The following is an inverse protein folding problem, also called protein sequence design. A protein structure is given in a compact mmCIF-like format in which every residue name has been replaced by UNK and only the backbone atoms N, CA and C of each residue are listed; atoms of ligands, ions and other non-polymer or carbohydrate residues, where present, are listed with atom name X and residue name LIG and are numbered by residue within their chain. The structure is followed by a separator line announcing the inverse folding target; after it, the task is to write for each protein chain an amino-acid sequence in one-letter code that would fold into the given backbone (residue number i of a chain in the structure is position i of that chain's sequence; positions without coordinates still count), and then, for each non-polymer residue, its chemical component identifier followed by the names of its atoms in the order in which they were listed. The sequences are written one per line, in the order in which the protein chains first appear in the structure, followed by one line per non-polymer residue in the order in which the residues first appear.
data_IF_190377567637
#
_entry.id   IF_190377567637
#
_cell.length_a   1.000
_cell.length_b   1.000
_cell.length_c   1.000
_cell.angle_alpha   90.00
_cell.angle_beta   90.00
_cell.angle_gamma   90.00
#
_symmetry.space_group_name_H-M   'P 1'
#
loop_
_entity.id
_entity.type
_entity.pdbx_description
1 polymer ?
#
# COMPACT_ATOMS: atom_id res chain seq x y z
N UNK A 1 10.36 40.05 30.55
CA UNK A 1 10.13 40.16 29.09
C UNK A 1 10.15 37.90 28.60
N UNK A 2 9.47 37.72 28.44
CA UNK A 2 9.07 36.33 28.42
C UNK A 2 8.76 36.29 27.25
N UNK A 3 10.06 35.23 26.25
CA UNK A 3 9.79 34.83 25.26
C UNK A 3 8.65 33.87 24.83
N UNK A 4 7.96 34.06 23.99
CA UNK A 4 6.87 32.95 24.04
C UNK A 4 7.53 32.34 22.66
N UNK A 5 7.54 31.07 23.11
CA UNK A 5 7.54 29.89 21.89
C UNK A 5 6.96 29.82 20.73
N UNK A 6 7.19 30.22 19.44
CA UNK A 6 6.15 30.17 18.53
C UNK A 6 6.79 28.93 18.12
N UNK A 7 5.67 27.86 18.59
CA UNK A 7 5.72 26.67 17.66
C UNK A 7 5.18 26.46 16.10
N UNK A 8 5.98 26.93 15.54
CA UNK A 8 5.53 26.94 13.74
C UNK A 8 4.40 25.38 13.79
N UNK A 9 3.78 25.91 13.47
CA UNK A 9 2.60 24.66 12.77
C UNK A 9 2.81 24.45 11.43
N UNK A 10 3.47 23.20 11.22
CA UNK A 10 3.64 22.78 9.46
C UNK A 10 2.74 23.37 8.58
N UNK A 11 3.47 23.55 7.89
CA UNK A 11 1.95 24.19 6.38
C UNK A 11 1.70 22.71 6.29
N UNK A 12 0.67 22.47 5.41
CA UNK A 12 0.13 21.78 4.74
C UNK A 12 0.75 20.66 4.16
N UNK A 13 1.80 21.40 3.04
CA UNK A 13 2.69 20.27 2.50
C UNK A 13 3.83 19.77 3.43
N UNK A 14 4.15 19.79 4.45
CA UNK A 14 5.29 19.26 4.90
C UNK A 14 4.65 18.04 5.89
N UNK A 15 3.32 17.64 6.42
CA UNK A 15 2.47 17.10 6.83
C UNK A 15 2.38 16.00 5.79
N UNK A 16 2.42 16.39 4.98
CA UNK A 16 2.22 15.02 3.42
C UNK A 16 3.54 14.39 3.42
N UNK A 17 4.66 15.34 3.80
CA UNK A 17 6.05 14.60 3.71
C UNK A 17 6.77 13.66 4.45
N UNK A 18 5.97 13.74 6.02
CA UNK A 18 6.79 13.51 7.18
C UNK A 18 6.06 11.98 7.51
N UNK A 19 4.47 11.79 7.27
CA UNK A 19 3.95 10.93 7.54
C UNK A 19 4.31 9.46 6.69
N UNK A 20 4.87 9.68 5.87
CA UNK A 20 5.10 8.54 5.28
C UNK A 20 6.49 7.58 4.87
N UNK A 21 7.45 8.28 6.06
CA UNK A 21 8.40 7.61 5.95
C UNK A 21 9.35 6.30 6.95
N UNK A 22 8.35 5.62 7.65
CA UNK A 22 8.83 5.03 8.71
C UNK A 22 7.54 3.53 8.85
N UNK A 23 5.68 4.25 8.41
CA UNK A 23 5.05 3.08 8.69
C UNK A 23 4.36 2.67 7.35
N UNK A 24 4.83 2.51 6.16
CA UNK A 24 4.47 2.31 4.97
C UNK A 24 5.12 0.80 4.41
N UNK A 25 6.45 0.44 4.97
CA UNK A 25 6.84 -0.67 4.25
C UNK A 25 6.27 -2.17 4.99
N UNK A 26 5.18 -2.33 6.00
CA UNK A 26 4.77 -3.25 6.89
C UNK A 26 2.97 -3.42 6.86
N UNK A 27 2.65 -2.51 5.87
CA UNK A 27 0.93 -2.51 5.58
C UNK A 27 0.79 -2.98 4.07
N UNK A 28 1.55 -3.57 3.49
CA UNK A 28 1.72 -4.02 2.55
C UNK A 28 1.03 -4.89 1.94
N UNK A 29 0.15 -5.87 3.10
CA UNK A 29 -0.75 -6.89 3.11
C UNK A 29 -2.74 -6.95 3.85
N UNK A 30 -3.14 -5.25 3.99
CA UNK A 30 -4.36 -5.55 4.78
C UNK A 30 -5.30 -4.11 4.24
N UNK A 31 -4.25 -3.19 3.41
CA UNK A 31 -5.23 -2.16 2.82
C UNK A 31 -4.60 -1.44 1.90
N UNK A 32 -5.61 -1.63 0.63
CA UNK A 32 -5.69 -1.04 -0.34
C UNK A 32 -3.71 0.07 -0.69
N UNK A 33 -3.33 -0.05 -1.65
CA UNK A 33 -2.25 0.90 -1.85
C UNK A 33 -2.08 1.91 -1.83
N UNK A 34 -2.52 2.88 -1.09
CA UNK A 34 -2.87 4.42 -0.83
C UNK A 34 -1.39 5.01 -0.20
N UNK A 35 -0.51 3.61 -0.28
CA UNK A 35 0.50 4.60 0.44
C UNK A 35 2.17 4.51 -0.30
N UNK A 36 2.07 4.44 -1.70
CA UNK A 36 3.19 4.17 -2.89
C UNK A 36 3.46 5.55 -3.35
N UNK A 37 3.21 6.89 -2.62
CA UNK A 37 4.02 8.24 -3.79
C UNK A 37 4.22 9.16 -2.61
N UNK A 38 5.35 9.34 -1.71
CA UNK A 38 6.18 10.33 -1.55
C UNK A 38 7.54 10.11 -1.64
N UNK A 39 7.76 10.45 -3.24
CA UNK A 39 9.01 11.19 -3.31
C UNK A 39 10.15 12.07 -2.08
N UNK A 40 10.13 11.48 -1.52
CA UNK A 40 11.48 12.16 -0.35
C UNK A 40 12.95 11.37 -1.00
N UNK A 41 14.12 12.52 -0.51
CA UNK A 41 15.32 12.11 -0.47
C UNK A 41 15.56 10.87 -0.21
N UNK A 42 15.61 9.68 -0.64
CA UNK A 42 16.22 8.31 -0.15
C UNK A 42 17.65 8.11 0.04
N UNK A 43 17.73 8.97 0.99
CA UNK A 43 19.32 8.90 1.64
C UNK A 43 19.68 8.47 3.16
N UNK A 44 18.87 7.81 3.17
CA UNK A 44 19.43 6.44 4.36
C UNK A 44 19.60 5.62 4.33
N UNK A 45 20.85 4.87 3.58
CA UNK A 45 21.47 3.44 3.91
C UNK A 45 20.73 2.34 4.48
N UNK A 46 20.58 1.40 3.33
CA UNK A 46 21.14 0.06 3.12
C UNK A 46 21.60 -0.50 4.91
N UNK A 47 20.10 -0.48 5.95
CA UNK A 47 20.39 -1.75 6.75
C UNK A 47 19.07 -2.25 6.93
N UNK A 48 18.86 -3.10 5.87
CA UNK A 48 17.49 -3.90 5.62
C UNK A 48 17.65 -4.56 6.59
N UNK A 49 16.60 -4.23 7.91
CA UNK A 49 16.54 -5.04 9.22
C UNK A 49 15.99 -6.20 9.10
N UNK A 50 17.24 -7.31 9.20
CA UNK A 50 17.17 -8.79 9.02
C UNK A 50 16.72 -9.19 9.87
N UNK A 51 15.32 -9.86 9.74
CA UNK A 51 14.56 -10.43 10.58
C UNK A 51 15.72 -11.74 11.56
N UNK A 52 15.98 -11.58 12.48
CA UNK A 52 16.26 -12.25 13.76
C UNK A 52 15.80 -13.65 13.25
N UNK A 53 14.62 -13.81 13.16
CA UNK A 53 13.83 -15.53 12.72
C UNK A 53 13.77 -15.52 11.21
N UNK A 54 14.10 -14.93 10.46
CA UNK A 54 13.76 -14.33 9.31
C UNK A 54 14.74 -15.67 8.28
N UNK A 55 15.17 -16.54 8.71
CA UNK A 55 16.26 -18.21 8.24
C UNK A 55 15.88 -18.90 9.71
N UNK A 56 15.59 -20.18 8.46
CA UNK A 56 15.58 -21.52 9.27
C UNK A 56 14.76 -21.99 8.34
N UNK A 57 14.72 -23.56 8.30
CA UNK A 57 14.92 -24.87 7.28
C UNK A 57 12.75 -24.08 7.03
N UNK A 58 12.23 -23.74 7.86
CA UNK A 58 10.42 -23.23 6.98
C UNK A 58 10.57 -22.65 6.22
N UNK A 59 11.56 -21.91 5.34
CA UNK A 59 11.51 -21.46 4.66
C UNK A 59 11.53 -21.87 3.22
N UNK A 60 12.27 -23.35 3.31
CA UNK A 60 12.40 -24.39 2.09
C UNK A 60 11.13 -25.29 2.29
N UNK A 61 10.03 -25.53 1.39
CA UNK A 61 9.28 -26.62 1.68
C UNK A 61 9.18 -27.18 -0.06
N UNK A 62 8.61 -28.36 0.29
CA UNK A 62 8.42 -28.73 -1.41
C UNK A 62 7.34 -28.45 -2.65
N UNK A 63 6.25 -27.83 -1.98
CA UNK A 63 5.62 -26.51 -2.91
C UNK A 63 5.79 -24.98 -2.66
N UNK A 64 7.31 -24.96 -2.11
CA UNK A 64 7.23 -23.57 -1.93
C UNK A 64 8.66 -23.04 -1.70
N UNK A 65 9.52 -23.04 -1.89
CA UNK A 65 10.92 -22.38 -1.19
C UNK A 65 11.45 -20.26 -1.54
N UNK A 66 10.91 -20.10 -0.30
CA UNK A 66 11.03 -18.68 0.28
C UNK A 66 12.27 -18.24 -0.16
N UNK A 67 13.81 -19.17 -0.41
CA UNK A 67 14.65 -18.80 -0.79
C UNK A 67 15.03 -18.18 -1.45
N UNK A 68 14.33 -18.30 -2.71
CA UNK A 68 14.31 -18.14 -4.04
C UNK A 68 13.50 -17.37 -4.67
N UNK A 69 14.48 -16.26 -5.65
CA UNK A 69 13.19 -15.39 -6.36
C UNK A 69 11.75 -16.09 -7.00
N UNK A 70 12.26 -17.30 -7.50
CA UNK A 70 10.80 -17.67 -7.72
C UNK A 70 9.87 -18.38 -6.61
N UNK A 71 9.84 -18.61 -5.90
CA UNK A 71 9.24 -19.08 -4.46
C UNK A 71 8.54 -17.94 -3.88
N UNK A 72 9.48 -16.75 -3.98
CA UNK A 72 8.89 -15.65 -3.14
C UNK A 72 7.42 -15.15 -4.46
N UNK A 73 7.95 -14.98 -5.69
CA UNK A 73 7.26 -14.59 -6.76
C UNK A 73 4.96 -15.65 -6.60
N UNK A 74 6.01 -17.02 -6.56
CA UNK A 74 4.84 -18.02 -6.75
C UNK A 74 3.91 -17.65 -4.86
N UNK A 75 4.33 -17.38 -3.77
CA UNK A 75 4.47 -17.00 -2.40
C UNK A 75 3.43 -15.46 -2.76
N UNK A 76 3.56 -14.17 -3.11
CA UNK A 76 3.28 -13.53 -3.22
C UNK A 76 2.02 -13.77 -4.12
N UNK A 77 1.93 -14.12 -5.24
CA UNK A 77 0.74 -14.59 -6.03
C UNK A 77 -0.20 -15.29 -5.13
N UNK A 78 0.20 -16.55 -4.63
CA UNK A 78 -0.76 -17.11 -3.68
C UNK A 78 -1.85 -16.11 -2.52
N UNK A 79 -1.05 -15.13 -2.09
CA UNK A 79 -1.60 -14.13 -1.52
C UNK A 79 -2.59 -13.12 -2.19
N UNK A 80 -2.42 -13.00 -3.20
CA UNK A 80 -2.99 -12.36 -4.56
C UNK A 80 -4.54 -13.01 -5.01
N UNK A 81 -4.11 -14.43 -5.41
CA UNK A 81 -5.08 -14.99 -5.98
C UNK A 81 -5.14 -16.35 -6.05
N UNK A 82 -5.87 -16.68 -7.36
CA UNK A 82 -5.35 -18.42 -7.60
C UNK A 82 -4.49 -18.95 -8.24
N UNK A 83 -3.77 -19.61 -7.94
CA UNK A 83 -2.58 -20.10 -9.01
C UNK A 83 -3.05 -20.91 -10.14
N UNK A 84 -4.48 -21.24 -10.50
CA UNK A 84 -4.38 -21.88 -11.68
C UNK A 84 -5.65 -20.53 -12.15
N UNK A 85 -4.94 -20.24 -13.02
CA UNK A 85 -4.98 -18.83 -13.85
C UNK A 85 -5.82 -18.59 -14.13
N UNK A 86 -6.92 -19.72 -14.52
CA UNK A 86 -8.58 -19.76 -15.23
C UNK A 86 -9.29 -18.89 -14.08
N UNK A 87 -9.07 -19.19 -12.81
CA UNK A 87 -9.68 -18.72 -11.80
C UNK A 87 -10.06 -17.40 -11.32
N UNK A 88 -11.51 -16.94 -11.05
CA UNK A 88 -11.22 -15.53 -10.29
C UNK A 88 -10.83 -15.95 -8.71
N UNK A 89 -10.60 -14.87 -8.16
CA UNK A 89 -10.59 -14.40 -6.76
C UNK A 89 -12.01 -13.82 -6.51
N UNK A 90 -12.67 -13.57 -5.91
CA UNK A 90 -13.68 -12.80 -5.29
C UNK A 90 -12.76 -12.16 -4.08
N UNK A 91 -13.38 -11.01 -3.22
CA UNK A 91 -13.09 -10.03 -2.35
C UNK A 91 -13.69 -9.29 -1.77
N UNK A 92 -13.93 -9.44 -0.78
CA UNK A 92 -14.66 -8.57 0.23
C UNK A 92 -13.77 -7.72 1.29
N UNK A 93 -14.08 -6.23 2.00
CA UNK A 93 -13.69 -5.87 3.22
C UNK A 93 -14.71 -4.54 3.67
N UNK A 94 -14.32 -4.59 5.05
CA UNK A 94 -14.63 -3.49 5.89
C UNK A 94 -13.66 -3.09 7.05
N UNK A 95 -13.69 -1.74 6.66
CA UNK A 95 -13.00 -1.49 8.08
C UNK A 95 -13.40 0.08 8.35
N UNK A 96 -11.99 0.30 8.83
CA UNK A 96 -12.07 2.04 9.04
C UNK A 96 -10.36 2.65 8.31
N UNK A 97 -10.62 3.89 7.62
CA UNK A 97 -9.51 4.10 6.97
C UNK A 97 -8.87 5.57 8.29
N UNK A 98 -8.09 5.39 8.55
CA UNK A 98 -7.62 5.79 9.86
C UNK A 98 -6.30 6.47 9.52
N UNK A 99 -6.38 8.09 10.62
CA UNK A 99 -4.82 8.92 10.59
C UNK A 99 -4.08 9.13 11.50
N UNK A 100 -2.76 8.66 11.00
CA UNK A 100 -1.83 8.29 11.90
C UNK A 100 -1.04 9.57 11.58
N UNK A 101 -0.67 10.27 13.03
CA UNK A 101 0.58 11.35 12.71
C UNK A 101 1.36 10.99 14.38
N UNK A 102 2.90 11.26 14.16
CA UNK A 102 3.70 11.24 15.30
C UNK A 102 3.23 11.77 16.38
N UNK A 103 3.17 11.31 17.46
CA UNK A 103 3.22 11.50 18.82
C UNK A 103 1.75 11.64 18.97
N UNK A 104 0.27 11.57 18.20
CA UNK A 104 -0.44 11.09 18.42
C UNK A 104 -1.44 10.20 18.35
N UNK A 105 -2.18 10.12 19.28
CA UNK A 105 -3.21 8.99 18.89
C UNK A 105 -4.10 8.46 17.77
N UNK A 106 -3.97 7.38 17.48
CA UNK A 106 -4.73 6.98 15.66
C UNK A 106 -6.07 7.52 15.91
N UNK A 107 -6.34 8.04 15.01
CA UNK A 107 -7.56 8.24 14.69
C UNK A 107 -8.55 7.66 13.50
N UNK A 108 -10.01 7.42 13.86
CA UNK A 108 -10.86 7.05 12.51
C UNK A 108 -11.35 8.10 11.82
N UNK A 109 -10.87 8.26 10.71
CA UNK A 109 -11.78 9.43 9.67
C UNK A 109 -13.09 8.75 8.63
N UNK A 110 -13.24 7.85 8.50
CA UNK A 110 -13.97 6.97 8.17
C UNK A 110 -14.35 5.88 7.51
N UNK A 111 -15.44 5.46 7.74
CA UNK A 111 -15.82 3.73 7.62
C UNK A 111 -14.89 3.81 6.15
N UNK A 112 -14.67 1.95 5.65
CA UNK A 112 -14.64 1.51 4.19
C UNK A 112 -15.21 0.23 4.31
N UNK A 113 -15.92 0.38 3.11
CA UNK A 113 -16.47 -0.91 2.87
C UNK A 113 -16.12 -1.19 1.20
N UNK A 114 -15.67 -2.47 0.80
CA UNK A 114 -15.56 -2.64 -0.91
C UNK A 114 -15.52 -4.28 -1.12
N UNK A 115 -15.13 -4.17 -2.33
CA UNK A 115 -14.95 -5.71 -2.82
C UNK A 115 -14.64 -5.55 -4.37
N UNK A 116 -14.44 -6.77 -4.54
CA UNK A 116 -13.38 -6.86 -6.17
C UNK A 116 -13.26 -7.90 -6.57
N UNK A 117 -12.59 -7.97 -7.57
CA UNK A 117 -12.28 -9.58 -8.13
C UNK A 117 -10.97 -9.55 -8.84
N UNK A 118 -9.85 -10.74 -8.93
CA UNK A 118 -8.61 -10.65 -8.93
C UNK A 118 -8.75 -11.87 -10.12
N UNK A 119 -7.92 -11.34 -10.94
CA UNK A 119 -7.40 -12.78 -11.87
C UNK A 119 -6.09 -12.69 -12.75
N UNK A 120 -5.30 -14.34 -12.47
CA UNK A 120 -3.73 -14.08 -12.40
C UNK A 120 -4.31 -14.94 -13.51
N UNK A 121 -2.53 -14.54 -14.60
CA UNK A 121 -2.21 -14.92 -15.65
C UNK A 121 -0.97 -14.87 -15.92
N UNK A 122 -0.87 -16.27 -16.25
CA UNK A 122 1.21 -16.36 -16.46
C UNK A 122 1.67 -15.76 -18.07
N UNK A 123 2.26 -15.20 -18.11
CA UNK A 123 3.16 -14.41 -19.56
C UNK A 123 3.88 -15.48 -19.54
N UNK A 124 4.46 -15.90 -21.37
CA UNK A 124 5.69 -16.54 -21.89
C UNK A 124 6.87 -16.63 -21.03
N UNK A 125 7.03 -15.32 -19.87
CA UNK A 125 8.87 -15.34 -19.19
C UNK A 125 8.30 -15.78 -18.19
N UNK A 126 7.36 -16.22 -17.76
CA UNK A 126 6.82 -17.07 -16.36
C UNK A 126 6.82 -15.57 -15.33
N UNK A 127 6.50 -14.13 -15.82
CA UNK A 127 5.67 -13.26 -14.85
C UNK A 127 4.53 -13.40 -14.91
N UNK A 128 3.53 -13.11 -13.92
CA UNK A 128 2.26 -13.17 -13.37
C UNK A 128 1.48 -11.91 -13.58
N UNK A 129 0.75 -11.51 -14.44
CA UNK A 129 0.23 -10.51 -14.41
C UNK A 129 -0.93 -10.70 -13.81
N UNK A 130 -1.23 -9.76 -12.56
CA UNK A 130 -1.95 -9.78 -11.42
C UNK A 130 -3.32 -8.88 -12.42
N UNK A 131 -4.69 -9.47 -12.26
CA UNK A 131 -5.60 -8.30 -12.73
C UNK A 131 -6.56 -8.18 -11.92
N UNK A 132 -7.08 -6.73 -11.69
CA UNK A 132 -8.01 -6.57 -10.22
C UNK A 132 -9.13 -5.26 -11.12
N UNK A 133 -10.00 -5.60 -10.88
CA UNK A 133 -10.92 -4.62 -10.46
C UNK A 133 -11.67 -4.46 -9.31
N UNK A 134 -11.50 -3.27 -8.67
CA UNK A 134 -12.23 -3.06 -7.00
C UNK A 134 -13.03 -1.78 -6.76
N UNK A 135 -14.01 -1.96 -6.00
CA UNK A 135 -14.27 -0.79 -5.55
C UNK A 135 -14.55 -0.58 -4.67
N UNK A 136 -13.99 0.90 -3.91
CA UNK A 136 -14.22 1.34 -2.29
C UNK A 136 -15.60 1.91 -1.80
N UNK A 137 -15.79 2.19 -1.15
CA UNK A 137 -17.37 3.41 -0.84
C UNK A 137 -16.25 3.22 0.75
N UNK A 138 -16.33 4.54 0.62
CA UNK A 138 -16.41 5.49 2.10
C UNK A 138 -17.71 5.78 2.76
N UNK A 139 -17.93 5.89 4.12
CA UNK A 139 -19.15 5.72 4.82
C UNK A 139 -18.92 6.32 6.08
N UNK A 140 -19.88 7.19 6.57
CA UNK A 140 -19.87 7.65 8.27
C UNK A 140 -19.58 6.79 9.17
N UNK A 141 -18.57 7.34 9.95
CA UNK A 141 -18.18 6.40 11.05
C UNK A 141 -19.20 6.06 11.92
N UNK A 142 -20.23 6.65 12.29
CA UNK A 142 -21.79 6.22 13.18
C UNK A 142 -22.81 5.65 12.83
N UNK A 143 -23.22 6.38 11.53
CA UNK A 143 -24.13 5.52 10.92
C UNK A 143 -23.77 4.24 9.70
N UNK A 144 -23.15 4.90 8.98
CA UNK A 144 -22.71 3.33 8.28
C UNK A 144 -22.73 3.99 6.86
N UNK A 145 -23.54 4.96 6.61
CA UNK A 145 -24.11 5.66 5.38
C UNK A 145 -22.89 5.46 4.31
N UNK A 146 -23.13 5.82 2.91
CA UNK A 146 -22.28 6.06 1.88
C UNK A 146 -22.27 7.68 1.69
N UNK A 147 -20.78 8.01 1.90
CA UNK A 147 -20.45 9.56 1.98
C UNK A 147 -20.68 9.93 0.68
N UNK A 148 -21.66 11.18 0.40
CA UNK A 148 -21.23 12.13 -0.64
C UNK A 148 -20.54 13.15 -0.29
N UNK A 149 -20.59 13.43 0.70
CA UNK A 149 -19.85 14.97 1.71
C UNK A 149 -19.21 14.32 2.71
N UNK A 150 -17.80 14.55 2.68
CA UNK A 150 -17.07 14.54 4.19
C UNK A 150 -16.61 15.58 5.13
N UNK A 151 -16.79 15.59 6.20
CA UNK A 151 -16.09 16.97 7.22
C UNK A 151 -14.86 16.40 7.54
N UNK A 152 -13.86 16.42 7.07
CA UNK A 152 -12.17 16.50 7.15
C UNK A 152 -12.09 17.15 8.45
N UNK A 153 -11.77 15.92 9.88
CA UNK A 153 -11.81 16.52 11.08
C UNK A 153 -10.20 17.43 11.42
N UNK A 154 -9.29 16.87 10.62
CA UNK A 154 -7.92 17.46 10.65
C UNK A 154 -8.09 19.13 10.32
N UNK A 155 -8.97 19.48 9.30
CA UNK A 155 -8.71 20.66 8.28
C UNK A 155 -9.97 21.47 9.00
N UNK A 156 -10.80 20.69 9.43
CA UNK A 156 -12.11 21.17 9.34
C UNK A 156 -12.97 21.60 8.17
N UNK A 157 -12.75 21.46 7.12
CA UNK A 157 -13.00 21.42 5.95
C UNK A 157 -14.41 20.48 5.05
N UNK A 158 -15.67 21.01 4.63
CA UNK A 158 -16.31 20.14 4.14
C UNK A 158 -15.32 19.59 2.26
N UNK A 159 -15.66 18.79 2.28
CA UNK A 159 -14.57 18.19 0.87
C UNK A 159 -16.12 17.48 0.53
N UNK A 160 -15.92 16.77 -0.93
CA UNK A 160 -16.43 16.03 -1.26
C UNK A 160 -16.18 14.34 -1.77
N UNK A 161 -16.62 13.26 -1.21
CA UNK A 161 -15.97 12.12 -1.05
C UNK A 161 -15.81 11.57 -2.34
N UNK A 162 -14.57 11.32 -2.75
CA UNK A 162 -14.16 10.14 -4.03
C UNK A 162 -14.26 8.81 -3.92
N UNK A 163 -14.63 8.24 -3.52
CA UNK A 163 -15.09 6.75 -3.58
C UNK A 163 -13.89 6.08 -4.95
N UNK A 164 -13.52 5.06 -4.67
CA UNK A 164 -12.84 5.12 -5.59
C UNK A 164 -13.63 3.58 -6.62
N UNK A 165 -13.37 3.62 -7.60
CA UNK A 165 -13.51 2.80 -8.56
C UNK A 165 -12.69 2.30 -9.57
N UNK A 166 -12.00 1.48 -9.24
CA UNK A 166 -10.47 1.69 -10.31
C UNK A 166 -10.85 0.89 -11.27
N UNK A 167 -10.57 1.34 -12.22
CA UNK A 167 -9.99 1.06 -14.01
C UNK A 167 -8.96 0.37 -13.30
N UNK A 168 -8.63 -1.03 -14.71
CA UNK A 168 -7.96 -2.04 -13.85
C UNK A 168 -6.84 -1.80 -13.53
N UNK A 169 -6.14 -2.15 -11.45
CA UNK A 169 -5.27 -2.13 -11.15
C UNK A 169 -4.16 -3.16 -11.18
N UNK A 170 -3.94 -2.91 -12.50
CA UNK A 170 -2.87 -4.30 -12.66
C UNK A 170 -1.53 -3.78 -12.76
N UNK A 171 -0.22 -4.94 -12.37
CA UNK A 171 0.57 -4.78 -12.19
C UNK A 171 1.30 -6.55 -12.48
N UNK A 172 2.70 -6.60 -12.61
CA UNK A 172 3.30 -7.87 -12.39
C UNK A 172 4.03 -8.64 -11.44
N UNK A 173 3.85 -9.40 -11.11
CA UNK A 173 4.63 -9.96 -9.95
C UNK A 173 5.68 -11.21 -11.09
N UNK A 174 7.01 -10.78 -10.35
CA UNK A 174 8.14 -11.19 -11.11
C UNK A 174 8.84 -11.77 -9.47
N UNK A 175 10.39 -12.49 -10.26
CA UNK A 175 10.77 -13.34 -9.30
C UNK A 175 11.85 -11.94 -8.56
N UNK A 176 11.93 -11.00 -9.13
CA UNK A 176 12.53 -9.80 -8.35
C UNK A 176 11.99 -8.55 -8.81
N UNK A 177 12.63 -7.78 -7.34
CA UNK A 177 11.68 -6.22 -7.63
C UNK A 177 11.96 -5.19 -9.04
N UNK A 178 10.99 -5.25 -9.61
CA UNK A 178 10.79 -4.40 -10.67
C UNK A 178 12.01 -3.00 -10.38
N UNK A 179 12.98 -3.20 -11.63
CA UNK A 179 13.38 -1.68 -11.25
C UNK A 179 12.85 -0.04 -11.60
N UNK A 180 12.87 0.70 -10.72
CA UNK A 180 12.11 1.92 -10.62
C UNK A 180 11.91 2.59 -12.19
N UNK A 181 10.81 2.54 -12.11
CA UNK A 181 9.72 3.18 -13.49
C UNK A 181 10.95 4.95 -13.79
N UNK A 182 11.07 4.34 -14.90
CA UNK A 182 11.62 5.85 -15.80
C UNK A 182 10.56 6.99 -15.46
N UNK A 183 10.09 7.79 -14.82
CA UNK A 183 9.37 8.83 -14.70
C UNK A 183 10.14 9.95 -15.20
N UNK A 184 9.90 10.58 -16.79
CA UNK A 184 9.88 11.56 -17.29
C UNK A 184 11.49 11.98 -16.61
N UNK A 185 12.80 10.87 -17.34
CA UNK A 185 14.22 11.01 -16.78
C UNK A 185 14.76 11.36 -16.08
N UNK A 186 13.63 11.13 -14.96
CA UNK A 186 14.54 11.96 -13.43
C UNK A 186 15.00 10.91 -12.64
N UNK A 187 14.83 9.53 -13.14
CA UNK A 187 15.36 8.25 -12.51
C UNK A 187 16.34 7.53 -13.15
N UNK A 188 17.70 8.31 -13.49
CA UNK A 188 18.46 8.00 -13.80
C UNK A 188 19.51 7.38 -13.40
N UNK A 189 19.69 6.58 -11.65
CA UNK A 189 20.17 5.50 -10.56
C UNK A 189 19.85 4.24 -11.70
N UNK A 190 20.77 3.16 -11.43
CA UNK A 190 21.13 2.21 -11.51
C UNK A 190 19.52 1.31 -11.03
N UNK A 191 19.25 0.46 -11.35
CA UNK A 191 18.11 -0.50 -10.22
C UNK A 191 18.48 -0.95 -8.70
N UNK A 192 18.27 -0.49 -8.05
CA UNK A 192 18.72 -1.17 -6.43
C UNK A 192 18.87 -2.69 -6.36
N UNK A 193 19.95 -3.02 -5.91
CA UNK A 193 20.70 -4.45 -6.13
C UNK A 193 19.76 -5.23 -5.31
#
# INVERSE_FOLDING_TARGET
MSKENDLLLPERREFLTTAGGVGGALAIGASGAASMTLGGPMAMASALATSRYGMGPGLKGPYLDLSTGKGNQLAYARIQGDLDFGKPKYFWFKGYLMGVEPNKKIVDLMGTSGFGVIRLAQGPDGAIRRMCREIIVYTDLRSGEVLDEWKNPLTNEMVKAVHVDNDPFNYLIEEFFPAPPKFGGLNQGPPPP
#
